data_IF_111525181780
#
_entry.id   IF_111525181780
#
_cell.length_a   1.000
_cell.length_b   1.000
_cell.length_c   1.000
_cell.angle_alpha   90.00
_cell.angle_beta   90.00
_cell.angle_gamma   90.00
#
_symmetry.space_group_name_H-M   'P 1'
#
loop_
_entity.id
_entity.type
_entity.pdbx_description
1 polymer ?
#
# COMPACT_ATOMS: atom_id res chain seq x y z
N UNK A 1 -17.71 -20.14 19.14
CA UNK A 1 -18.03 -20.98 17.78
C UNK A 1 -19.34 -21.96 18.46
N UNK A 2 -20.63 -21.91 17.48
CA UNK A 2 -21.50 -23.44 18.17
C UNK A 2 -20.77 -24.60 16.96
N UNK A 3 -21.45 -25.63 16.84
CA UNK A 3 -21.46 -26.94 15.85
C UNK A 3 -22.43 -26.26 14.89
N UNK A 4 -23.19 -25.31 15.05
CA UNK A 4 -23.83 -25.09 13.85
C UNK A 4 -22.87 -24.01 13.14
N UNK A 5 -22.31 -23.07 13.47
CA UNK A 5 -21.42 -22.19 12.93
C UNK A 5 -19.88 -22.94 12.48
N UNK A 6 -19.84 -23.70 13.54
CA UNK A 6 -18.21 -24.54 13.34
C UNK A 6 -18.45 -25.66 13.74
N UNK A 7 -18.76 -26.63 12.27
CA UNK A 7 -18.86 -28.24 12.78
C UNK A 7 -18.07 -28.83 13.27
N UNK A 8 -17.50 -29.60 14.12
CA UNK A 8 -16.37 -30.32 14.70
C UNK A 8 -15.82 -29.62 15.50
N UNK A 9 -15.77 -28.26 15.89
CA UNK A 9 -15.18 -27.51 16.40
C UNK A 9 -14.90 -27.83 17.89
N UNK A 10 -15.66 -28.72 18.96
CA UNK A 10 -15.93 -29.22 20.40
C UNK A 10 -14.89 -30.67 20.14
N UNK A 11 -14.49 -31.23 18.85
CA UNK A 11 -13.67 -32.39 19.06
C UNK A 11 -12.09 -32.17 18.36
N UNK A 12 -11.94 -31.01 18.39
CA UNK A 12 -10.37 -29.80 18.27
C UNK A 12 -9.68 -30.86 19.50
N UNK A 13 -8.59 -31.00 19.53
CA UNK A 13 -7.39 -31.54 20.51
C UNK A 13 -7.68 -31.14 21.86
N UNK A 14 -7.29 -29.33 21.96
CA UNK A 14 -7.37 -28.51 22.69
C UNK A 14 -8.22 -27.42 22.87
N UNK A 15 -9.96 -27.95 22.51
CA UNK A 15 -10.72 -27.37 22.52
C UNK A 15 -10.94 -26.93 24.12
N UNK A 16 -11.75 -25.93 24.45
CA UNK A 16 -12.16 -25.25 25.44
C UNK A 16 -13.36 -24.28 25.61
N UNK A 17 -14.29 -25.04 26.41
CA UNK A 17 -15.59 -24.29 26.61
C UNK A 17 -15.65 -22.80 26.91
N UNK A 18 -15.89 -22.44 25.92
CA UNK A 18 -16.01 -20.88 26.25
C UNK A 18 -17.48 -20.21 26.91
N UNK A 19 -17.82 -19.64 27.98
CA UNK A 19 -19.01 -18.89 27.95
C UNK A 19 -19.53 -18.26 26.51
N UNK A 20 -21.00 -18.25 26.07
CA UNK A 20 -21.45 -18.19 24.78
C UNK A 20 -21.91 -16.66 25.12
N UNK A 21 -21.44 -15.74 24.26
CA UNK A 21 -21.82 -14.27 24.08
C UNK A 21 -21.89 -14.21 22.40
N UNK A 22 -23.61 -13.04 22.36
CA UNK A 22 -24.19 -12.77 21.19
C UNK A 22 -22.88 -12.48 20.27
N UNK A 23 -22.83 -12.41 19.17
CA UNK A 23 -21.66 -11.53 18.79
C UNK A 23 -22.37 -10.19 18.43
N UNK A 24 -21.24 -9.18 17.99
CA UNK A 24 -21.58 -8.12 17.87
C UNK A 24 -21.53 -7.41 16.40
N UNK A 25 -22.82 -6.90 15.72
CA UNK A 25 -22.61 -7.01 14.09
C UNK A 25 -21.84 -6.40 14.04
N UNK A 26 -20.67 -6.47 12.94
CA UNK A 26 -19.59 -5.94 12.68
C UNK A 26 -19.91 -4.16 11.93
N UNK A 27 -21.40 -4.08 11.44
CA UNK A 27 -21.79 -2.57 11.30
C UNK A 27 -21.57 -1.51 12.38
N UNK A 28 -21.54 -2.17 13.50
CA UNK A 28 -21.25 -1.52 14.83
C UNK A 28 -20.31 -1.12 15.55
N UNK A 29 -19.02 -2.15 15.19
CA UNK A 29 -17.89 -2.31 15.19
C UNK A 29 -17.34 -1.61 14.38
N UNK A 30 -17.05 -1.67 13.30
CA UNK A 30 -16.73 -0.44 12.01
C UNK A 30 -17.86 0.10 11.47
N UNK A 31 -18.12 1.43 12.27
CA UNK A 31 -19.08 2.76 12.06
C UNK A 31 -18.37 3.50 10.09
N UNK A 32 -17.49 3.53 10.27
CA UNK A 32 -16.91 3.83 8.84
C UNK A 32 -17.08 2.83 7.80
N UNK A 33 -16.87 1.57 7.80
CA UNK A 33 -16.87 0.84 7.18
C UNK A 33 -18.17 0.32 5.82
N UNK A 34 -18.00 0.38 4.70
CA UNK A 34 -19.40 0.58 3.72
C UNK A 34 -19.98 -1.10 4.02
N UNK A 35 -21.12 -1.46 3.44
CA UNK A 35 -21.60 -2.35 3.09
C UNK A 35 -20.74 -3.90 2.52
N UNK A 36 -19.61 -3.26 1.54
CA UNK A 36 -19.07 -4.08 0.60
C UNK A 36 -18.02 -4.60 1.44
N UNK A 37 -17.51 -3.75 2.18
CA UNK A 37 -16.07 -3.85 3.22
C UNK A 37 -16.60 -4.96 4.53
N UNK A 38 -18.00 -4.67 4.65
CA UNK A 38 -18.58 -5.78 5.57
C UNK A 38 -17.95 -6.77 5.68
N UNK A 39 -18.83 -6.77 4.01
CA UNK A 39 -18.94 -8.79 3.49
C UNK A 39 -17.55 -8.65 3.30
N UNK A 40 -16.45 -8.39 3.13
CA UNK A 40 -15.40 -8.87 2.81
C UNK A 40 -14.75 -9.82 4.75
N UNK A 41 -15.01 -8.52 5.28
CA UNK A 41 -14.81 -8.46 6.62
C UNK A 41 -15.63 -9.85 7.38
N UNK A 42 -17.04 -10.31 7.24
CA UNK A 42 -17.73 -11.30 7.63
C UNK A 42 -16.62 -12.56 6.99
N UNK A 43 -16.25 -12.36 6.18
CA UNK A 43 -15.69 -13.73 4.85
C UNK A 43 -14.71 -13.99 5.87
N UNK A 44 -13.81 -13.39 6.18
CA UNK A 44 -12.19 -12.83 6.46
C UNK A 44 -12.16 -13.26 8.03
N UNK A 45 -13.23 -12.91 8.80
CA UNK A 45 -13.11 -13.50 10.18
C UNK A 45 -14.36 -14.55 10.47
N UNK A 46 -14.90 -15.19 9.56
CA UNK A 46 -14.98 -16.46 9.92
C UNK A 46 -14.05 -17.21 10.85
N UNK A 47 -14.77 -17.73 11.71
CA UNK A 47 -14.45 -18.51 12.75
C UNK A 47 -14.05 -20.20 12.27
N UNK A 48 -14.76 -21.16 11.39
CA UNK A 48 -14.48 -21.95 10.87
C UNK A 48 -13.51 -21.83 9.84
N UNK A 49 -12.12 -22.61 9.43
CA UNK A 49 -11.39 -22.18 8.34
C UNK A 49 -11.70 -22.57 7.31
N UNK A 50 -12.71 -23.76 7.39
CA UNK A 50 -13.19 -24.63 5.82
C UNK A 50 -13.77 -23.02 5.29
N UNK A 51 -14.82 -22.82 5.81
CA UNK A 51 -15.49 -21.74 5.54
C UNK A 51 -14.98 -20.11 5.32
N UNK A 52 -14.01 -20.11 5.77
CA UNK A 52 -13.15 -19.37 5.83
C UNK A 52 -12.93 -18.95 4.15
N UNK A 53 -12.79 -17.55 3.84
CA UNK A 53 -12.78 -16.99 2.44
C UNK A 53 -11.15 -17.10 2.07
N UNK A 54 -10.58 -17.56 0.77
CA UNK A 54 -9.07 -17.26 1.00
C UNK A 54 -8.70 -15.56 0.21
N UNK A 55 -7.11 -15.82 -0.29
CA UNK A 55 -7.36 -14.63 -0.61
C UNK A 55 -7.64 -14.02 -2.18
N UNK A 56 -7.38 -15.44 -3.07
CA UNK A 56 -8.07 -15.67 -4.19
C UNK A 56 -9.29 -14.74 -4.73
N UNK A 57 -10.94 -15.34 -3.79
CA UNK A 57 -11.67 -15.41 -3.60
C UNK A 57 -12.28 -14.23 -3.08
N UNK A 58 -11.08 -13.66 -2.12
CA UNK A 58 -11.36 -11.83 -1.14
C UNK A 58 -11.11 -11.05 -2.37
N UNK A 59 -9.87 -11.14 -3.23
CA UNK A 59 -9.88 -9.96 -4.04
C UNK A 59 -10.31 -9.78 -4.80
N UNK A 60 -11.67 -10.72 -5.71
CA UNK A 60 -12.84 -11.25 -6.49
C UNK A 60 -14.17 -10.04 -5.87
N UNK A 61 -13.98 -10.01 -4.32
CA UNK A 61 -14.99 -9.20 -3.96
C UNK A 61 -15.37 -7.77 -4.80
N UNK A 62 -16.25 -7.39 -4.56
CA UNK A 62 -17.19 -5.95 -5.19
C UNK A 62 -16.12 -4.67 -4.45
N UNK A 63 -15.29 -4.98 -3.07
CA UNK A 63 -14.73 -4.07 -2.37
C UNK A 63 -13.45 -3.69 -3.07
N UNK A 64 -12.81 -4.31 -3.90
CA UNK A 64 -11.54 -4.00 -4.92
C UNK A 64 -12.13 -3.46 -6.03
N UNK A 65 -12.77 -3.95 -6.49
CA UNK A 65 -13.66 -3.70 -7.65
C UNK A 65 -14.42 -2.06 -8.09
N UNK A 66 -15.33 -1.62 -6.68
CA UNK A 66 -15.81 -0.35 -6.71
C UNK A 66 -15.33 0.55 -6.21
N UNK A 67 -16.11 1.83 -6.47
CA UNK A 67 -15.09 3.24 -5.60
C UNK A 67 -15.25 3.13 -4.26
N UNK A 68 -14.58 4.16 -3.63
CA UNK A 68 -13.23 4.73 -4.41
C UNK A 68 -12.08 3.34 -4.63
N UNK A 69 -11.18 3.61 -5.59
CA UNK A 69 -10.20 3.02 -5.93
C UNK A 69 -9.21 3.03 -4.54
N UNK A 70 -8.42 2.21 -4.29
CA UNK A 70 -7.34 2.39 -3.61
C UNK A 70 -6.63 3.53 -3.76
N UNK A 71 -5.79 4.30 -2.78
CA UNK A 71 -5.07 5.15 -2.74
C UNK A 71 -3.78 4.77 -3.94
N UNK A 72 -3.28 5.66 -4.61
CA UNK A 72 -2.04 5.22 -4.73
C UNK A 72 -0.64 5.36 -3.99
N UNK A 73 0.61 4.70 -4.23
CA UNK A 73 1.61 4.81 -2.77
C UNK A 73 2.08 5.63 -2.54
N UNK A 74 1.88 7.14 -3.85
CA UNK A 74 2.91 8.42 -3.66
C UNK A 74 1.41 9.20 -3.04
N UNK A 75 0.11 8.70 -2.56
CA UNK A 75 -0.73 9.35 -1.92
C UNK A 75 -0.88 9.14 -0.59
N UNK A 76 -0.06 7.92 -0.13
CA UNK A 76 -0.32 7.27 1.14
C UNK A 76 0.49 8.20 2.44
N UNK A 77 -0.04 8.59 3.43
CA UNK A 77 0.31 9.92 3.92
C UNK A 77 1.55 8.67 4.41
N UNK A 78 2.55 9.08 4.68
CA UNK A 78 3.97 8.86 5.34
C UNK A 78 4.21 9.15 6.74
N UNK A 79 4.87 8.38 7.70
CA UNK A 79 5.14 9.21 8.81
C UNK A 79 6.24 10.28 8.67
N UNK A 80 6.24 10.76 9.92
CA UNK A 80 6.92 12.52 10.20
C UNK A 80 8.42 12.09 9.98
N UNK A 81 8.80 11.17 10.02
CA UNK A 81 10.19 10.35 10.44
C UNK A 81 11.06 10.39 9.26
N UNK A 82 10.02 9.47 8.13
CA UNK A 82 10.48 9.47 6.78
C UNK A 82 10.35 10.38 5.65
N UNK A 83 10.09 11.44 5.94
CA UNK A 83 9.26 12.90 5.31
C UNK A 83 10.76 13.50 5.79
N UNK A 84 11.24 13.88 4.31
CA UNK A 84 12.94 14.72 3.96
C UNK A 84 12.58 15.85 4.87
N UNK A 85 12.86 16.08 5.58
CA UNK A 85 13.80 16.96 7.03
C UNK A 85 13.37 18.40 6.34
N UNK A 86 13.94 18.62 5.29
CA UNK A 86 13.65 19.36 4.36
C UNK A 86 13.67 19.84 2.71
N UNK A 87 12.46 19.90 2.52
CA UNK A 87 12.45 19.70 0.75
C UNK A 87 13.16 21.09 0.16
N UNK A 88 13.13 22.10 0.70
CA UNK A 88 13.63 23.22 0.05
C UNK A 88 15.06 24.00 0.30
N UNK A 89 15.93 23.10 0.55
CA UNK A 89 17.07 22.94 0.67
C UNK A 89 18.37 22.96 -0.42
N UNK A 90 18.25 23.68 -1.65
CA UNK A 90 19.11 22.68 -2.71
C UNK A 90 20.76 22.90 -2.09
N UNK A 91 21.52 21.54 -2.35
CA UNK A 91 21.98 21.51 -1.38
C UNK A 91 23.99 21.89 -2.44
N UNK A 92 23.62 23.49 -2.22
CA UNK A 92 24.55 24.18 -3.03
C UNK A 92 26.30 23.40 -3.85
N UNK A 93 26.77 22.75 -2.91
CA UNK A 93 27.72 22.05 -3.20
C UNK A 93 27.48 21.10 -4.59
N UNK A 94 26.25 20.14 -4.68
CA UNK A 94 26.14 19.63 -5.80
C UNK A 94 26.10 20.28 -7.40
N UNK A 95 25.55 21.41 -7.51
CA UNK A 95 25.10 22.53 -8.29
C UNK A 95 26.80 22.64 -9.07
N UNK A 96 27.33 23.36 -8.17
CA UNK A 96 28.60 23.59 -8.78
C UNK A 96 29.35 22.57 -9.45
N UNK A 97 29.50 21.22 -9.54
CA UNK A 97 30.18 20.18 -9.83
C UNK A 97 29.27 20.00 -10.92
N UNK A 98 27.92 20.12 -11.26
CA UNK A 98 27.19 20.04 -12.84
C UNK A 98 27.44 21.67 -13.39
N UNK A 99 27.76 22.30 -13.07
CA UNK A 99 28.05 23.95 -13.49
C UNK A 99 29.52 23.85 -14.16
N UNK A 100 30.45 22.76 -13.40
CA UNK A 100 31.71 22.65 -14.03
C UNK A 100 31.60 21.75 -15.28
N UNK A 101 30.93 20.98 -15.00
CA UNK A 101 30.92 19.76 -16.06
C UNK A 101 30.46 20.42 -17.15
N UNK A 102 29.21 20.96 -17.05
CA UNK A 102 28.71 21.65 -18.34
C UNK A 102 29.61 22.63 -19.22
N UNK A 103 30.17 23.66 -18.03
CA UNK A 103 31.45 24.47 -18.73
C UNK A 103 32.39 23.79 -19.81
N UNK A 104 32.92 22.86 -19.15
CA UNK A 104 33.80 22.18 -20.16
C UNK A 104 33.26 21.45 -20.89
N UNK A 105 31.89 20.78 -20.93
CA UNK A 105 31.26 20.01 -22.61
C UNK A 105 31.17 21.86 -23.28
N UNK A 106 30.37 22.29 -23.12
CA UNK A 106 30.39 23.86 -24.18
C UNK A 106 32.06 24.39 -24.65
N UNK A 107 33.08 24.23 -23.64
CA UNK A 107 34.32 24.33 -24.17
C UNK A 107 35.10 23.31 -25.14
N UNK A 108 34.54 22.47 -24.87
CA UNK A 108 34.73 21.31 -26.16
C UNK A 108 34.26 21.45 -27.28
N UNK A 109 32.83 21.26 -26.92
CA UNK A 109 32.05 22.06 -28.38
C UNK A 109 32.43 22.76 -29.21
N UNK A 110 33.03 24.04 -28.55
CA UNK A 110 32.99 25.49 -29.27
C UNK A 110 34.48 25.13 -30.01
N UNK A 111 35.38 24.50 -28.72
CA UNK A 111 36.69 24.23 -29.67
C UNK A 111 36.22 23.25 -30.83
N UNK A 112 35.85 21.97 -31.25
CA UNK A 112 35.52 21.02 -32.30
C UNK A 112 34.75 22.53 -33.56
N UNK A 113 33.75 22.86 -32.73
CA UNK A 113 32.99 23.65 -34.05
C UNK A 113 34.39 24.79 -34.68
N UNK A 114 34.89 25.59 -33.83
CA UNK A 114 36.05 25.92 -34.13
C UNK A 114 37.43 25.78 -35.30
N UNK A 115 37.42 24.29 -35.08
CA UNK A 115 37.77 23.03 -35.84
C UNK A 115 37.57 22.81 -36.91
N UNK A 116 36.22 22.79 -37.57
CA UNK A 116 35.67 22.35 -38.27
C UNK A 116 35.20 23.63 -39.30
N UNK A 117 35.05 24.67 -38.94
CA UNK A 117 34.92 25.89 -39.44
C UNK A 117 36.62 26.17 -40.36
N UNK A 118 37.76 25.90 -39.57
CA UNK A 118 38.96 26.15 -40.20
C UNK A 118 38.94 25.19 -41.27
N UNK A 119 38.62 24.18 -41.54
CA UNK A 119 39.27 23.21 -42.63
C UNK A 119 38.26 23.29 -43.94
N UNK A 120 37.61 24.22 -43.70
CA UNK A 120 36.44 24.69 -45.17
C UNK A 120 37.24 25.76 -45.62
#
# INVERSE_FOLDING_TARGET
>A
PTEETWPGVTTLQDYIQFKTFPGTPLNHIFTAAADDLLGVLSALLSLNPLTRMNCSQALQMPYFSNKPPPSTGAQLPLPSNLLPKNPGRPNIKRKLLDALEGGIFLLVSYVIFFLEIIKK
#
